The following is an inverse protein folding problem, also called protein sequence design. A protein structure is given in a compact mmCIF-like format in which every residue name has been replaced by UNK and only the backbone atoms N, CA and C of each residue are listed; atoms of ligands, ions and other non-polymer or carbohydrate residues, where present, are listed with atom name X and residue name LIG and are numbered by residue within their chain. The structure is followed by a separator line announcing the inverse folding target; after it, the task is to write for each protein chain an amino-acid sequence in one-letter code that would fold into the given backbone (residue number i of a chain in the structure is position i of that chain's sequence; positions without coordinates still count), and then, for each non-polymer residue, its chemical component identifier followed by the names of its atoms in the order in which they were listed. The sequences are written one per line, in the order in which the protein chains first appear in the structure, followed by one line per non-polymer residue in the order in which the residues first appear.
data_IF_897774752619
#
_entry.id   IF_897774752619
#
_cell.length_a   1.000
_cell.length_b   1.000
_cell.length_c   1.000
_cell.angle_alpha   90.00
_cell.angle_beta   90.00
_cell.angle_gamma   90.00
#
_symmetry.space_group_name_H-M   'P 1'
#
loop_
_entity.id
_entity.type
_entity.pdbx_description
1 polymer ?
#
# COMPACT_ATOMS: atom_id res chain seq x y z
N UNK A 1 -10.09 -9.90 3.20
CA UNK A 1 -8.45 -9.82 3.53
C UNK A 1 -8.46 -8.29 3.88
N UNK A 2 -7.08 -7.95 4.79
CA UNK A 2 -6.30 -6.49 4.93
C UNK A 2 -6.72 -5.08 4.06
N UNK A 3 -5.90 -5.47 3.09
CA UNK A 3 -6.41 -4.67 1.65
C UNK A 3 -8.05 -4.44 1.51
N UNK A 4 -8.39 -5.18 1.52
CA UNK A 4 -10.15 -5.65 1.33
C UNK A 4 -11.41 -4.43 2.28
N UNK A 5 -10.50 -4.46 3.17
CA UNK A 5 -11.05 -3.71 4.87
C UNK A 5 -10.54 -1.87 4.31
N UNK A 6 -9.11 -2.17 4.15
CA UNK A 6 -8.80 -0.87 3.94
C UNK A 6 -9.26 0.28 2.83
N UNK A 7 -9.69 -0.59 1.43
CA UNK A 7 -10.58 0.17 0.17
C UNK A 7 -11.58 0.17 0.36
N UNK A 8 -11.91 -0.56 1.43
CA UNK A 8 -13.82 0.19 1.96
C UNK A 8 -14.21 1.12 3.00
N UNK A 9 -12.75 0.81 4.05
CA UNK A 9 -12.72 2.11 4.78
C UNK A 9 -12.50 3.80 4.17
N UNK A 10 -11.66 3.31 3.40
CA UNK A 10 -11.01 4.62 2.34
C UNK A 10 -12.48 4.97 1.86
N UNK A 11 -13.14 4.11 1.26
CA UNK A 11 -14.42 4.80 0.22
C UNK A 11 -15.54 4.79 1.01
N UNK A 12 -15.59 4.55 2.13
CA UNK A 12 -16.50 4.63 3.41
C UNK A 12 -16.53 6.28 4.05
N UNK A 13 -15.09 6.51 4.91
CA UNK A 13 -14.77 7.48 5.77
C UNK A 13 -13.57 8.40 5.22
N UNK A 14 -13.15 7.77 4.33
CA UNK A 14 -11.72 8.72 4.14
C UNK A 14 -11.92 9.80 2.99
N UNK A 15 -11.40 11.12 2.52
CA UNK A 15 -11.53 11.72 1.34
C UNK A 15 -10.75 10.98 -0.21
N UNK A 16 -11.63 11.11 -1.27
CA UNK A 16 -11.13 10.63 -2.89
C UNK A 16 -9.55 10.79 -2.56
N UNK A 17 -9.21 11.91 -2.25
CA UNK A 17 -7.21 12.02 -2.68
C UNK A 17 -6.34 11.40 -1.84
N UNK A 18 -6.74 10.46 -0.81
CA UNK A 18 -6.06 10.05 0.51
C UNK A 18 -6.00 8.43 0.43
N UNK A 19 -6.67 7.87 -0.63
CA UNK A 19 -6.46 6.60 -0.93
C UNK A 19 -4.92 5.80 -1.07
N UNK A 20 -4.04 6.82 -1.42
CA UNK A 20 -2.31 6.24 -1.14
C UNK A 20 -1.89 6.64 0.07
N UNK A 21 -2.86 7.42 0.93
CA UNK A 21 -2.10 7.49 2.45
C UNK A 21 -2.80 6.53 2.91
N UNK A 22 -3.96 5.97 3.06
CA UNK A 22 -4.33 4.88 3.64
C UNK A 22 -3.36 3.48 3.39
N UNK A 23 -3.68 3.39 2.32
CA UNK A 23 -2.12 2.16 2.16
C UNK A 23 -0.64 2.29 2.85
N UNK A 24 -0.23 3.76 2.42
CA UNK A 24 0.92 4.14 3.12
C UNK A 24 1.10 4.08 4.62
N UNK A 25 0.07 4.55 5.38
CA UNK A 25 0.25 4.05 6.75
C UNK A 25 0.31 2.84 7.29
N UNK A 26 -0.20 2.05 6.74
CA UNK A 26 -0.42 0.64 6.85
C UNK A 26 0.67 0.03 6.38
N UNK A 27 1.25 -0.19 5.23
CA UNK A 27 2.70 -0.46 5.13
C UNK A 27 3.79 -0.03 5.86
N UNK A 28 3.28 1.36 6.25
CA UNK A 28 4.70 1.88 7.53
C UNK A 28 4.76 1.70 8.61
N UNK A 29 3.32 1.19 9.35
CA UNK A 29 3.13 0.31 10.23
C UNK A 29 3.55 -1.06 10.16
N UNK A 30 3.32 -1.81 9.43
CA UNK A 30 4.04 -3.31 8.82
C UNK A 30 5.80 -3.00 9.14
N UNK A 31 6.12 -2.12 8.34
CA UNK A 31 7.52 -1.74 8.31
C UNK A 31 8.26 -1.87 9.60
N UNK A 32 7.63 -0.84 10.24
CA UNK A 32 7.92 -0.93 11.93
C UNK A 32 8.31 -1.93 12.87
N UNK A 33 7.24 -3.02 12.43
CA UNK A 33 7.16 -4.19 13.00
C UNK A 33 8.12 -5.43 12.24
N UNK A 34 8.87 -4.87 11.14
CA UNK A 34 9.50 -5.84 10.52
C UNK A 34 9.63 -7.16 9.95
N UNK A 35 8.17 -6.24 8.99
CA UNK A 35 7.49 -6.98 8.19
C UNK A 35 7.44 -6.96 7.11
N UNK A 36 8.29 -6.73 6.17
CA UNK A 36 8.32 -6.88 4.51
C UNK A 36 7.47 -7.14 3.51
N UNK A 37 7.85 -8.29 3.23
CA UNK A 37 6.73 -9.52 2.36
C UNK A 37 5.36 -8.82 2.82
N UNK A 38 5.30 -9.50 3.98
CA UNK A 38 3.79 -9.12 4.09
C UNK A 38 3.38 -7.72 3.64
N UNK A 39 3.72 -6.39 4.33
CA UNK A 39 4.09 -5.17 3.83
C UNK A 39 3.63 -5.36 1.97
N UNK A 40 4.50 -5.84 0.98
CA UNK A 40 4.38 -5.58 -0.26
C UNK A 40 3.09 -6.55 -0.67
N UNK A 41 3.44 -7.95 -0.37
CA UNK A 41 1.47 -8.43 -0.32
C UNK A 41 0.50 -7.50 0.09
N UNK A 42 0.49 -6.99 0.98
CA UNK A 42 -0.67 -5.59 1.39
C UNK A 42 -0.35 -4.64 -0.09
N UNK A 43 0.72 -4.02 -0.18
CA UNK A 43 0.90 -3.08 -1.22
C UNK A 43 -0.04 -3.33 -2.19
N UNK A 44 0.71 -4.34 -3.04
CA UNK A 44 0.10 -5.19 -4.03
C UNK A 44 -1.63 -5.19 -4.17
N UNK A 45 -1.80 -6.07 -3.16
CA UNK A 45 -3.43 -6.50 -3.32
C UNK A 45 -4.32 -5.19 -2.81
N UNK A 46 -3.94 -4.44 -2.35
CA UNK A 46 -4.82 -3.24 -2.23
C UNK A 46 -4.97 -2.23 -3.86
N UNK A 47 -3.49 -2.26 -4.19
CA UNK A 47 -3.29 -1.47 -5.82
C UNK A 47 -4.00 -2.27 -6.56
N UNK A 48 -4.44 -3.95 -6.61
CA UNK A 48 -5.15 -4.15 -7.31
C UNK A 48 -6.80 -4.30 -7.64
N UNK A 49 -6.95 -3.89 -6.10
CA UNK A 49 -8.75 -4.22 -5.66
C UNK A 49 -8.84 -2.80 -5.66
N UNK A 50 -8.05 -1.92 -5.60
CA UNK A 50 -8.77 -0.63 -5.17
C UNK A 50 -9.46 -0.31 -6.38
N UNK A 51 -11.10 0.52 -6.57
CA UNK A 51 -11.43 0.97 -7.87
C UNK A 51 -10.70 1.70 -8.22
N UNK A 52 -10.47 2.79 -7.97
CA UNK A 52 -9.78 4.08 -7.94
C UNK A 52 -8.10 4.65 -8.54
N UNK A 53 -7.46 2.92 -8.51
CA UNK A 53 -5.99 2.58 -8.60
C UNK A 53 -5.95 1.31 -9.60
N UNK A 54 -6.67 0.30 -8.99
CA UNK A 54 -6.72 -0.64 -10.52
C UNK A 54 -5.84 -0.94 -11.15
N UNK A 55 -4.25 -0.71 -10.35
CA UNK A 55 -2.90 -1.02 -11.27
C UNK A 55 -2.03 -1.90 -10.45
N UNK A 56 -1.19 -2.32 -11.30
CA UNK A 56 0.07 -3.53 -11.05
C UNK A 56 0.83 -2.16 -11.06
N UNK A 57 2.26 -2.43 -10.46
CA UNK A 57 3.40 -1.87 -10.06
C UNK A 57 4.17 -1.52 -11.80
N UNK A 58 4.20 -0.53 -12.32
CA UNK A 58 4.62 0.57 -11.68
C UNK A 58 3.14 1.54 -11.64
N UNK A 59 2.92 2.04 -10.42
CA UNK A 59 2.11 2.42 -9.80
C UNK A 59 1.67 4.20 -10.20
N UNK A 60 0.40 4.28 -10.88
CA UNK A 60 -0.03 5.92 -11.18
C UNK A 60 0.23 6.74 -10.56
N UNK A 61 0.15 6.91 -9.09
CA UNK A 61 0.52 7.45 -7.76
C UNK A 61 2.40 7.38 -7.09
N UNK A 62 2.95 8.58 -6.87
CA UNK A 62 4.30 8.82 -6.83
C UNK A 62 5.16 8.23 -5.55
N UNK A 63 3.63 8.13 -4.70
CA UNK A 63 3.52 7.59 -3.21
C UNK A 63 3.88 6.33 -2.96
N UNK A 64 2.63 5.31 -3.77
CA UNK A 64 3.05 4.53 -4.53
C UNK A 64 4.13 3.49 -4.53
N UNK A 65 4.56 4.11 -5.59
CA UNK A 65 6.14 3.50 -6.46
C UNK A 65 7.25 3.78 -4.94
N UNK A 66 7.31 4.69 -4.33
CA UNK A 66 8.15 5.14 -3.19
C UNK A 66 8.35 4.12 -2.19
N UNK A 67 6.84 4.00 -2.16
CA UNK A 67 6.77 2.48 -0.69
C UNK A 67 7.25 1.45 -1.37
N UNK A 68 7.12 0.98 -2.77
CA UNK A 68 7.47 0.02 -3.36
C UNK A 68 8.88 -0.16 -2.83
N UNK A 69 9.42 0.90 -3.88
CA UNK A 69 11.03 1.14 -3.61
C UNK A 69 11.53 0.71 -2.22
N UNK A 70 10.82 1.47 -1.02
CA UNK A 70 10.57 1.74 -0.09
C UNK A 70 10.89 0.12 0.63
N UNK A 71 9.86 -0.45 0.48
CA UNK A 71 9.85 -1.87 0.98
C UNK A 71 10.89 -3.11 0.35
N UNK A 72 11.58 -2.49 -0.80
CA UNK A 72 12.70 -3.63 -1.48
C UNK A 72 13.66 -2.92 -1.05
N UNK A 73 13.86 -1.83 -0.60
CA UNK A 73 15.27 -1.47 -0.20
C UNK A 73 15.69 -1.93 1.62
N UNK A 74 14.52 -1.85 1.84
CA UNK A 74 14.63 -2.91 3.23
C UNK A 74 14.56 -4.76 3.56
N UNK A 75 13.93 -5.16 2.71
CA UNK A 75 13.99 -6.30 2.32
C UNK A 75 15.36 -6.74 1.91
N UNK A 76 16.00 -6.22 1.24
CA UNK A 76 17.32 -6.82 0.23
C UNK A 76 18.30 -5.82 1.56
N UNK A 77 18.15 -5.68 2.74
CA UNK A 77 19.57 -5.30 3.38
C UNK A 77 20.30 -6.49 3.87
N UNK A 78 21.21 -6.80 3.54
CA UNK A 78 22.15 -7.56 4.39
C UNK A 78 22.44 -7.44 5.46
#
# INVERSE_FOLDING_TARGET
TFAVFLSEYQMKYGYTTEKDLFIAQAVLQMLCDRKPKSALKLLQCYCDIHPDIRSGFPYPFPLLNFLHFTIICIANKE
#
